data_IF_596682441981
#
_entry.id   IF_596682441981
#
_cell.length_a   1.000
_cell.length_b   1.000
_cell.length_c   1.000
_cell.angle_alpha   90.00
_cell.angle_beta   90.00
_cell.angle_gamma   90.00
#
_symmetry.space_group_name_H-M   'P 1'
#
loop_
_entity.id
_entity.type
_entity.pdbx_description
1 polymer ?
#
# COMPACT_ATOMS: atom_id res chain seq x y z
N UNK A 1 -2.50 11.02 -20.41
CA UNK A 1 -3.96 9.99 -19.73
C UNK A 1 -3.66 10.79 -18.36
N UNK A 2 -4.61 11.82 -17.84
CA UNK A 2 -4.52 11.85 -16.26
C UNK A 2 -4.84 10.54 -15.88
N UNK A 3 -4.35 10.00 -15.02
CA UNK A 3 -3.99 8.60 -14.67
C UNK A 3 -5.35 8.86 -13.04
N UNK A 4 -6.17 8.07 -13.18
CA UNK A 4 -7.58 8.23 -12.01
C UNK A 4 -6.56 8.31 -10.88
N UNK A 5 -7.10 8.84 -9.61
CA UNK A 5 -6.52 8.44 -8.28
C UNK A 5 -6.52 7.25 -7.91
N UNK A 6 -7.43 6.48 -8.59
CA UNK A 6 -7.68 5.25 -8.12
C UNK A 6 -6.22 4.29 -9.04
N UNK A 7 -6.02 4.53 -9.99
CA UNK A 7 -4.99 4.37 -10.98
C UNK A 7 -3.74 4.07 -9.89
N UNK A 8 -3.24 5.52 -9.34
CA UNK A 8 -2.26 5.91 -8.55
C UNK A 8 -1.93 4.98 -7.59
N UNK A 9 -2.68 4.86 -6.96
CA UNK A 9 -3.47 4.32 -5.52
C UNK A 9 -3.14 2.61 -5.56
N UNK A 10 -3.65 1.92 -6.90
CA UNK A 10 -3.24 0.52 -6.99
C UNK A 10 -1.81 -0.24 -7.52
N UNK A 11 -1.61 0.94 -8.24
CA UNK A 11 0.54 1.22 -9.05
C UNK A 11 0.73 1.51 -7.63
N UNK A 12 0.76 1.98 -6.20
CA UNK A 12 1.41 2.19 -5.16
C UNK A 12 1.21 1.14 -4.57
N UNK A 13 0.47 0.49 -4.42
CA UNK A 13 -0.33 -1.20 -3.53
C UNK A 13 0.97 -2.00 -4.18
N UNK A 14 1.20 -2.32 -5.43
CA UNK A 14 1.44 -3.35 -6.43
C UNK A 14 2.99 -2.75 -6.38
N UNK A 15 3.23 -1.59 -6.29
CA UNK A 15 5.17 -1.63 -6.21
C UNK A 15 5.51 -1.53 -4.76
N UNK A 16 4.51 -1.53 -3.52
CA UNK A 16 4.98 -1.58 -2.34
C UNK A 16 5.04 -3.61 -1.87
N UNK A 17 4.08 -4.00 -2.81
CA UNK A 17 3.78 -5.54 -2.65
C UNK A 17 4.98 -6.34 -3.09
N UNK A 18 5.26 -5.83 -4.26
CA UNK A 18 6.77 -6.76 -5.18
C UNK A 18 8.00 -5.92 -4.83
N UNK A 19 8.01 -4.83 -3.74
CA UNK A 19 8.91 -4.46 -3.18
C UNK A 19 9.30 -5.48 -1.71
N UNK A 20 8.46 -5.54 -0.96
CA UNK A 20 7.71 -6.57 -0.32
C UNK A 20 8.39 -8.00 -0.47
N UNK A 21 7.71 -8.19 -2.01
CA UNK A 21 8.29 -9.69 -2.06
C UNK A 21 9.59 -9.93 -2.28
N UNK A 22 10.39 -9.00 -2.67
CA UNK A 22 11.74 -8.99 -3.35
C UNK A 22 12.77 -9.01 -1.73
N UNK A 23 12.33 -8.17 -0.86
CA UNK A 23 12.68 -8.24 0.69
C UNK A 23 12.64 -9.79 1.20
N UNK A 24 11.69 -10.49 0.88
CA UNK A 24 10.88 -11.56 1.46
C UNK A 24 11.95 -12.77 0.34
N UNK A 25 11.98 -12.64 -0.54
CA UNK A 25 13.17 -13.35 -1.26
C UNK A 25 14.63 -13.36 -0.67
N UNK A 26 15.26 -11.97 -1.06
CA UNK A 26 16.65 -12.09 -0.05
C UNK A 26 16.73 -12.57 1.63
N UNK A 27 15.36 -12.07 2.03
CA UNK A 27 15.88 -12.64 3.84
C UNK A 27 15.80 -14.80 3.78
N UNK A 28 14.91 -15.07 2.69
CA UNK A 28 14.96 -16.33 2.49
C UNK A 28 16.87 -17.21 2.02
N UNK A 29 17.29 -16.33 1.31
CA UNK A 29 18.22 -16.90 1.61
C UNK A 29 19.75 -16.17 2.36
N UNK A 30 19.29 -14.93 3.42
CA UNK A 30 20.29 -14.42 3.68
C UNK A 30 20.21 -14.94 5.30
N UNK A 31 18.61 -15.72 5.56
CA UNK A 31 18.22 -16.02 6.88
C UNK A 31 17.95 -15.03 8.06
N UNK A 32 18.39 -13.98 7.72
CA UNK A 32 17.75 -12.32 8.80
C UNK A 32 16.50 -12.00 8.60
N UNK A 33 15.72 -12.62 9.68
CA UNK A 33 14.31 -12.33 9.48
C UNK A 33 13.87 -11.66 9.88
N UNK A 34 14.66 -10.58 10.93
CA UNK A 34 14.63 -9.68 11.34
C UNK A 34 14.10 -8.38 10.29
N UNK A 35 14.42 -8.90 9.14
CA UNK A 35 14.30 -7.77 7.73
C UNK A 35 13.08 -7.99 7.20
N UNK A 36 12.20 -9.24 7.42
CA UNK A 36 11.09 -9.41 7.02
C UNK A 36 9.78 -8.87 7.81
N UNK A 37 10.35 -8.46 9.14
CA UNK A 37 9.50 -7.95 10.45
C UNK A 37 9.22 -6.64 10.09
N UNK A 38 10.54 -5.76 9.95
CA UNK A 38 11.12 -4.67 9.40
C UNK A 38 10.00 -4.25 8.13
N UNK A 39 10.48 -4.88 6.78
CA UNK A 39 9.78 -4.85 5.61
C UNK A 39 7.97 -5.02 5.78
N UNK A 40 7.77 -5.91 6.80
CA UNK A 40 6.18 -6.19 6.83
C UNK A 40 5.45 -4.77 7.71
N UNK A 41 6.23 -4.51 8.55
CA UNK A 41 5.62 -3.44 9.15
C UNK A 41 5.61 -1.53 8.18
N UNK A 42 6.57 -1.64 7.30
CA UNK A 42 6.25 -0.54 6.28
C UNK A 42 5.80 -0.76 5.09
N UNK A 43 5.22 -2.19 4.63
CA UNK A 43 4.27 -2.17 3.58
C UNK A 43 2.89 -1.59 4.47
N UNK A 44 3.24 -2.67 5.75
CA UNK A 44 1.31 -2.55 6.19
C UNK A 44 1.28 -0.53 6.75
N UNK A 45 2.03 -0.01 6.70
CA UNK A 45 1.96 1.27 7.15
C UNK A 45 1.34 2.02 5.79
N UNK A 46 2.38 1.63 4.98
CA UNK A 46 2.18 2.29 3.30
C UNK A 46 0.37 1.75 2.90
N UNK A 47 0.36 0.84 2.79
CA UNK A 47 -1.30 0.17 2.52
C UNK A 47 -2.01 0.75 3.60
N UNK A 48 -1.91 1.12 5.15
CA UNK A 48 -3.08 1.72 5.46
C UNK A 48 -3.30 3.25 5.23
N UNK A 49 -2.22 3.58 5.27
CA UNK A 49 -2.17 5.36 4.50
C UNK A 49 -2.77 5.60 3.72
N UNK A 50 -2.42 4.72 2.62
CA UNK A 50 -2.99 4.24 0.84
C UNK A 50 -4.40 4.51 1.23
N UNK A 51 -5.27 3.43 1.79
CA UNK A 51 -6.79 2.68 2.34
C UNK A 51 -7.61 3.77 2.90
N UNK A 52 -6.81 4.23 4.38
CA UNK A 52 -7.11 5.58 4.77
C UNK A 52 -7.65 6.59 3.78
N UNK A 53 -6.56 7.49 3.22
CA UNK A 53 -6.67 8.53 2.31
C UNK A 53 -7.95 7.91 1.07
N UNK A 54 -8.08 7.19 0.65
CA UNK A 54 -9.52 6.57 -0.39
C UNK A 54 -10.67 6.56 0.58
N UNK A 55 -10.36 5.84 1.71
CA UNK A 55 -11.50 5.78 2.80
C UNK A 55 -12.26 7.33 2.75
N UNK A 56 -11.36 8.11 3.30
CA UNK A 56 -12.14 9.57 3.50
C UNK A 56 -12.54 10.38 2.15
N UNK A 57 -11.85 9.74 1.06
CA UNK A 57 -12.16 10.58 -0.52
C UNK A 57 -13.98 9.98 -0.61
N UNK A 58 -13.95 8.46 -0.50
CA UNK A 58 -15.27 7.75 -0.78
C UNK A 58 -16.18 8.07 0.44
N UNK A 59 -16.09 8.52 1.74
CA UNK A 59 -16.61 9.40 2.78
C UNK A 59 -17.02 10.37 2.34
N UNK A 60 -16.37 11.08 1.55
CA UNK A 60 -16.60 12.51 1.06
C UNK A 60 -17.87 13.03 0.20
N UNK A 61 -17.33 11.59 -1.25
CA UNK A 61 -18.01 11.41 -2.08
C UNK A 61 -19.82 11.12 -1.84
N UNK A 62 -19.75 9.67 -0.79
CA UNK A 62 -20.90 9.46 -0.56
C UNK A 62 -21.97 10.83 0.39
N UNK A 63 -20.78 11.81 1.03
CA UNK A 63 -21.76 12.49 1.79
C UNK A 63 -22.22 13.85 1.23
N UNK A 64 -21.73 13.72 -0.25
CA UNK A 64 -21.71 14.52 -1.09
C UNK A 64 -22.68 14.36 -2.17
N UNK A 65 -23.54 12.77 -2.25
CA UNK A 65 -24.63 12.34 -2.79
C UNK A 65 -25.71 12.66 -2.24
N UNK A 66 -25.39 12.36 -1.03
CA UNK A 66 -26.82 12.98 -0.07
C UNK A 66 -27.31 14.31 0.18
N UNK A 67 -26.62 15.50 -0.39
CA UNK A 67 -27.15 16.70 -0.66
C UNK A 67 -28.17 17.05 -2.14
#
# INVERSE_FOLDING_TARGET
MKATFNTWYIASIILGGVAFFALALSVYFTGQTILLYVGLGVFLAVTMTMTSIMAQGQRKSIKGEIK
#
